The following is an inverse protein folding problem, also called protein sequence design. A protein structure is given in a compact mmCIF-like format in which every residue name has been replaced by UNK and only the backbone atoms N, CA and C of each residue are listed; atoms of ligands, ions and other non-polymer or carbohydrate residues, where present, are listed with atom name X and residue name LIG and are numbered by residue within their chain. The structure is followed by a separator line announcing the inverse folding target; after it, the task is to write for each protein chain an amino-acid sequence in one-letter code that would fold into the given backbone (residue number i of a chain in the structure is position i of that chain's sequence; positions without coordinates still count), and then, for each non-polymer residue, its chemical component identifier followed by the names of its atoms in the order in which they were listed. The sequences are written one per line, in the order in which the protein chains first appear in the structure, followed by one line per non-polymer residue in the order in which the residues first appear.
data_IF_786931291501
#
_entry.id   IF_786931291501
#
_cell.length_a   1.000
_cell.length_b   1.000
_cell.length_c   1.000
_cell.angle_alpha   90.00
_cell.angle_beta   90.00
_cell.angle_gamma   90.00
#
_symmetry.space_group_name_H-M   'P 1'
#
loop_
_entity.id
_entity.type
_entity.pdbx_description
1 polymer ?
#
# COMPACT_ATOMS: atom_id res chain seq x y z
N UNK A 1 -6.18 40.66 35.43
CA UNK A 1 -4.58 41.27 35.25
C UNK A 1 -4.20 40.15 34.15
N UNK A 2 -3.93 40.14 32.92
CA UNK A 2 -3.42 39.34 31.89
C UNK A 2 -2.59 40.65 31.30
N UNK A 3 -0.97 39.83 31.57
CA UNK A 3 0.15 41.05 30.77
C UNK A 3 0.17 41.40 29.34
N UNK A 4 0.07 41.81 29.14
CA UNK A 4 0.31 42.51 27.56
C UNK A 4 1.16 42.53 27.21
N UNK A 5 2.00 41.29 26.45
CA UNK A 5 3.02 40.56 25.99
C UNK A 5 3.74 41.22 24.75
N UNK A 6 3.26 43.00 24.86
CA UNK A 6 3.84 43.91 23.91
C UNK A 6 3.36 45.03 24.43
N UNK A 7 4.69 45.72 24.72
CA UNK A 7 4.53 47.14 25.00
C UNK A 7 3.51 48.54 23.91
N UNK A 8 2.36 48.53 24.11
CA UNK A 8 1.33 49.42 23.40
C UNK A 8 2.07 50.81 22.95
N UNK A 9 1.94 51.02 22.32
CA UNK A 9 2.38 52.80 22.11
C UNK A 9 1.63 53.50 22.83
N UNK A 10 2.71 54.56 23.46
CA UNK A 10 1.69 55.76 24.41
C UNK A 10 0.35 56.35 24.00
N UNK A 11 -0.73 55.95 25.00
CA UNK A 11 -2.33 56.47 25.07
C UNK A 11 -3.02 54.95 24.58
N UNK A 12 -2.38 53.58 23.85
CA UNK A 12 -3.41 52.83 23.62
C UNK A 12 -3.83 51.82 25.14
N UNK A 13 -4.54 51.57 24.71
CA UNK A 13 -5.18 49.95 25.95
C UNK A 13 -5.43 48.61 24.89
N UNK A 14 -5.09 47.54 25.84
CA UNK A 14 -5.41 46.63 25.52
C UNK A 14 -6.86 46.39 25.76
N UNK A 15 -7.67 46.03 24.40
CA UNK A 15 -9.26 45.69 25.09
C UNK A 15 -9.38 44.37 24.07
N UNK A 16 -10.60 43.55 24.72
CA UNK A 16 -10.94 42.55 24.23
C UNK A 16 -12.39 42.84 23.50
N UNK A 17 -12.19 43.45 22.41
CA UNK A 17 -13.13 44.21 21.40
C UNK A 17 -12.46 43.61 19.63
N UNK A 18 -13.62 43.52 19.29
CA UNK A 18 -13.42 42.90 17.79
C UNK A 18 -13.42 41.17 16.83
N UNK A 19 -12.91 41.32 15.96
CA UNK A 19 -13.39 40.11 15.31
C UNK A 19 -11.94 39.11 15.44
N UNK A 20 -12.46 38.06 16.02
CA UNK A 20 -10.92 37.05 15.52
C UNK A 20 -10.23 36.96 14.68
N UNK A 21 -8.68 37.13 14.60
CA UNK A 21 -7.54 37.16 13.60
C UNK A 21 -8.70 35.62 12.31
N UNK A 22 -7.77 36.12 11.35
CA UNK A 22 -7.89 34.94 9.92
C UNK A 22 -9.03 34.91 10.05
N UNK A 23 -9.99 36.06 9.47
CA UNK A 23 -11.55 35.94 9.59
C UNK A 23 -12.68 35.38 10.58
N UNK A 24 -12.04 34.98 11.73
CA UNK A 24 -12.58 34.43 12.10
C UNK A 24 -12.29 32.99 12.57
N UNK A 25 -11.60 32.02 11.71
CA UNK A 25 -11.15 30.83 12.14
C UNK A 25 -10.10 30.73 12.70
N UNK A 26 -9.30 31.36 13.57
CA UNK A 26 -8.28 31.58 14.33
C UNK A 26 -8.96 32.27 15.86
N UNK A 27 -9.73 31.16 16.66
CA UNK A 27 -10.72 31.15 17.61
C UNK A 27 -10.23 30.09 18.67
N UNK A 28 -10.71 30.88 20.18
CA UNK A 28 -10.86 29.44 20.80
C UNK A 28 -12.45 30.05 21.47
N UNK A 29 -12.90 30.52 21.32
CA UNK A 29 -13.82 30.90 21.50
C UNK A 29 -15.49 29.63 21.81
N UNK A 30 -14.64 29.10 20.66
CA UNK A 30 -15.93 27.62 20.79
C UNK A 30 -15.05 26.32 20.76
N UNK A 31 -15.82 25.17 20.84
CA UNK A 31 -15.06 23.75 21.21
C UNK A 31 -14.58 23.56 19.55
N UNK A 32 -15.60 23.48 18.78
CA UNK A 32 -14.98 23.23 17.58
C UNK A 32 -13.88 24.21 16.75
N UNK A 33 -13.80 25.58 16.55
CA UNK A 33 -13.17 26.29 16.34
C UNK A 33 -11.42 25.89 16.95
N UNK A 34 -11.63 25.78 18.46
CA UNK A 34 -11.01 25.56 19.43
C UNK A 34 -9.95 23.71 18.83
N UNK A 35 -10.61 23.07 18.64
CA UNK A 35 -10.62 21.91 18.41
C UNK A 35 -9.87 21.64 17.24
N UNK A 36 -10.17 22.34 16.20
CA UNK A 36 -9.31 22.48 15.31
C UNK A 36 -8.26 23.13 15.05
N UNK A 37 -8.01 24.01 15.58
CA UNK A 37 -6.90 24.84 16.10
C UNK A 37 -5.74 23.75 17.01
N UNK A 38 -5.87 22.80 17.72
CA UNK A 38 -5.70 22.22 18.33
C UNK A 38 -5.36 21.00 17.72
N UNK A 39 -5.91 20.09 16.54
CA UNK A 39 -5.52 19.39 15.42
C UNK A 39 -5.10 19.76 14.49
N UNK A 40 -4.67 21.42 14.05
CA UNK A 40 -4.01 21.64 13.70
C UNK A 40 -2.66 21.73 13.95
N UNK A 41 -2.39 22.08 15.33
CA UNK A 41 -1.27 21.71 16.02
C UNK A 41 -0.52 20.85 16.25
N UNK A 42 -1.23 19.40 16.35
CA UNK A 42 -1.06 17.60 16.45
C UNK A 42 -0.63 17.55 14.95
N UNK A 43 -0.69 18.68 14.01
CA UNK A 43 -0.36 18.02 12.37
C UNK A 43 0.37 18.54 11.79
N UNK A 44 1.14 19.80 12.92
CA UNK A 44 1.89 20.51 12.66
C UNK A 44 1.66 21.35 11.52
N UNK A 45 0.77 21.76 11.08
CA UNK A 45 0.19 22.26 9.37
C UNK A 45 -0.08 23.99 9.99
N UNK A 46 1.07 25.16 9.61
CA UNK A 46 1.03 26.20 9.99
C UNK A 46 1.18 26.73 10.88
N UNK A 47 1.69 25.67 11.73
CA UNK A 47 1.13 25.98 13.47
C UNK A 47 2.35 27.33 13.97
N UNK A 48 3.24 27.64 13.49
CA UNK A 48 4.13 28.71 13.58
C UNK A 48 3.36 29.96 13.78
N UNK A 49 2.69 30.14 12.97
CA UNK A 49 1.73 31.63 12.66
C UNK A 49 1.05 31.66 14.38
N UNK A 50 0.75 30.43 14.39
CA UNK A 50 -0.65 30.12 15.63
C UNK A 50 -0.12 30.30 17.31
N UNK A 51 1.36 29.73 17.07
CA UNK A 51 1.98 29.75 18.21
C UNK A 51 2.78 31.41 18.41
N UNK A 52 3.24 31.95 17.76
CA UNK A 52 3.42 33.60 18.03
C UNK A 52 1.95 34.17 18.03
N UNK A 53 1.20 34.08 18.08
CA UNK A 53 -0.11 34.60 17.62
C UNK A 53 -0.72 34.75 19.22
N UNK A 54 -0.68 33.04 19.62
CA UNK A 54 -1.25 32.83 20.74
C UNK A 54 -0.02 33.53 21.72
N UNK A 55 1.06 33.45 21.47
CA UNK A 55 2.31 33.86 22.95
C UNK A 55 1.94 35.80 22.74
N UNK A 56 1.87 36.21 21.67
CA UNK A 56 1.52 37.81 22.16
C UNK A 56 0.30 38.13 22.53
N UNK A 57 -0.81 37.54 22.84
CA UNK A 57 -1.76 37.59 23.15
C UNK A 57 -1.84 37.00 25.06
N UNK A 58 -1.23 35.67 25.13
CA UNK A 58 -1.57 35.21 26.57
C UNK A 58 -0.37 34.95 27.06
N UNK A 59 1.23 35.53 26.62
CA UNK A 59 2.21 35.42 27.32
C UNK A 59 2.89 34.00 27.14
N UNK A 60 4.97 33.87 26.97
CA UNK A 60 5.64 33.19 27.31
C UNK A 60 5.53 32.26 28.21
N UNK A 61 4.36 31.88 29.52
CA UNK A 61 4.31 31.02 30.05
C UNK A 61 3.86 30.06 29.34
N UNK A 62 2.70 30.37 28.30
CA UNK A 62 1.87 28.98 27.99
C UNK A 62 2.60 28.46 26.58
N UNK A 63 4.28 28.79 26.83
CA UNK A 63 5.24 27.92 25.64
C UNK A 63 5.05 26.86 25.96
N UNK A 64 4.91 26.19 27.74
CA UNK A 64 4.94 25.24 28.35
C UNK A 64 4.23 24.38 27.60
N UNK A 65 2.69 24.55 27.26
CA UNK A 65 1.38 23.96 27.44
C UNK A 65 1.48 23.84 25.54
N UNK A 66 1.93 24.35 24.99
CA UNK A 66 2.05 24.40 23.60
C UNK A 66 2.99 23.09 23.02
N UNK A 67 4.30 23.28 23.51
CA UNK A 67 5.08 22.03 23.67
C UNK A 67 4.59 20.69 24.24
N UNK A 68 3.80 21.02 25.08
CA UNK A 68 3.22 19.41 25.47
C UNK A 68 1.98 18.92 24.69
N UNK A 69 1.49 19.86 24.00
CA UNK A 69 0.45 19.52 23.33
C UNK A 69 0.83 18.81 21.86
N UNK A 70 2.00 19.50 21.44
CA UNK A 70 2.74 19.22 20.07
C UNK A 70 3.08 17.68 20.52
N UNK A 71 3.94 17.62 21.16
CA UNK A 71 4.84 16.45 21.70
C UNK A 71 3.78 15.24 22.07
N UNK A 72 2.40 15.32 22.68
CA UNK A 72 1.78 14.19 23.05
C UNK A 72 1.07 14.09 22.13
N UNK A 73 0.40 15.18 21.63
CA UNK A 73 -0.76 15.12 20.37
C UNK A 73 0.01 14.35 19.13
N UNK A 74 0.96 14.94 19.04
CA UNK A 74 1.67 14.55 17.77
C UNK A 74 2.17 13.10 17.27
N UNK A 75 2.55 12.46 19.17
CA UNK A 75 3.21 11.09 19.35
C UNK A 75 1.63 10.26 19.20
N UNK A 76 0.75 10.65 19.73
CA UNK A 76 -0.52 9.72 19.82
C UNK A 76 -0.96 9.91 18.49
N UNK A 77 -1.30 10.87 17.22
CA UNK A 77 -1.57 11.01 16.12
C UNK A 77 -0.77 9.72 15.26
N UNK A 78 0.67 10.26 15.26
CA UNK A 78 1.42 9.36 14.44
C UNK A 78 1.20 7.71 14.98
N UNK A 79 1.19 7.06 16.23
CA UNK A 79 0.95 5.60 16.95
C UNK A 79 -0.60 5.29 16.20
N UNK A 80 -1.30 6.59 16.30
CA UNK A 80 -2.30 5.83 15.30
C UNK A 80 -2.52 5.98 13.95
N UNK A 81 -1.78 6.51 13.51
CA UNK A 81 -1.87 6.31 11.85
C UNK A 81 -1.22 5.00 12.07
N UNK A 82 -0.08 4.63 12.64
CA UNK A 82 0.77 3.41 12.45
C UNK A 82 -0.08 2.29 12.91
N UNK A 83 -0.59 2.55 13.76
CA UNK A 83 -1.55 1.23 14.10
C UNK A 83 -2.27 0.80 12.70
N UNK A 84 -2.98 1.70 12.39
CA UNK A 84 -4.01 1.55 11.17
C UNK A 84 -3.46 1.50 10.26
N UNK A 85 -2.36 1.56 9.85
CA UNK A 85 -1.69 1.36 8.36
C UNK A 85 -1.22 -0.11 8.66
N UNK A 86 -0.43 -0.66 10.20
CA UNK A 86 -0.20 -1.66 10.42
C UNK A 86 -1.59 -2.81 10.21
N UNK A 87 -2.51 -2.77 10.48
CA UNK A 87 -3.66 -3.51 10.74
C UNK A 87 -3.80 -3.53 8.87
N UNK A 88 -4.04 -2.50 8.20
CA UNK A 88 -4.38 -2.56 6.78
C UNK A 88 -3.46 -3.37 5.73
N UNK A 89 -1.80 -2.91 6.45
CA UNK A 89 -0.86 -3.93 5.84
C UNK A 89 -0.88 -5.47 5.59
N UNK A 90 -0.95 -5.74 7.52
CA UNK A 90 -1.35 -7.30 7.85
C UNK A 90 -2.61 -7.58 7.05
N UNK A 91 -3.29 -6.75 6.79
CA UNK A 91 -4.47 -7.72 6.17
C UNK A 91 -4.80 -7.46 4.44
N UNK A 92 -3.79 -6.80 4.07
CA UNK A 92 -3.64 -6.68 2.32
C UNK A 92 -2.16 -8.10 2.33
N UNK A 93 -1.60 -8.02 3.17
CA UNK A 93 0.07 -8.58 3.24
C UNK A 93 -0.44 -10.58 3.24
N UNK A 94 -1.59 -10.53 4.59
CA UNK A 94 -1.85 -12.04 4.60
C UNK A 94 -2.78 -12.37 3.16
N UNK A 95 -3.63 -11.54 2.23
CA UNK A 95 -4.32 -11.99 1.73
C UNK A 95 -3.70 -12.34 0.54
N UNK A 96 -2.53 -11.50 0.07
CA UNK A 96 -1.31 -11.58 -1.16
C UNK A 96 -0.84 -12.69 -0.49
N UNK A 97 -0.34 -13.35 0.68
CA UNK A 97 0.45 -14.26 0.95
C UNK A 97 -0.31 -16.14 0.54
N UNK A 98 -1.48 -15.69 0.82
CA UNK A 98 -2.67 -16.97 0.59
C UNK A 98 -3.06 -17.34 -0.34
N UNK A 99 -3.05 -15.92 -1.67
CA UNK A 99 -3.30 -16.03 -2.95
C UNK A 99 -2.25 -16.84 -3.76
N UNK A 100 -1.17 -16.28 -3.40
CA UNK A 100 0.71 -16.57 -3.62
C UNK A 100 0.95 -18.47 -3.04
N UNK A 101 0.46 -18.78 -2.08
CA UNK A 101 0.40 -20.35 -1.30
C UNK A 101 -0.70 -21.12 -2.59
N UNK A 102 -1.57 -20.49 -2.57
CA UNK A 102 -2.60 -21.43 -3.80
C UNK A 102 -2.37 -21.42 -5.18
N UNK A 103 -1.87 -20.18 -5.67
CA UNK A 103 -1.15 -20.33 -7.10
C UNK A 103 0.01 -21.65 -7.23
N UNK A 104 1.09 -21.25 -6.02
CA UNK A 104 2.59 -22.29 -5.45
C UNK A 104 1.70 -23.71 -5.86
N UNK A 105 0.68 -23.76 -4.79
CA UNK A 105 -0.03 -25.66 -4.81
C UNK A 105 -0.59 -25.81 -6.22
N UNK A 106 -1.03 -25.01 -6.59
CA UNK A 106 -1.66 -25.41 -8.29
C UNK A 106 -0.32 -25.84 -9.19
N UNK A 107 0.26 -24.96 -9.21
CA UNK A 107 1.60 -24.99 -10.15
C UNK A 107 2.12 -26.64 -9.94
N UNK A 108 2.59 -26.70 -8.45
CA UNK A 108 3.04 -27.96 -8.03
C UNK A 108 2.08 -29.18 -8.57
N UNK A 109 0.70 -29.30 -8.50
CA UNK A 109 0.27 -29.91 -8.85
C UNK A 109 -0.26 -30.36 -10.42
N UNK A 110 -0.02 -28.93 -10.97
CA UNK A 110 0.41 -29.21 -12.65
C UNK A 110 1.55 -29.57 -13.10
N UNK A 111 2.42 -29.39 -12.35
CA UNK A 111 4.12 -30.14 -12.62
C UNK A 111 4.14 -31.57 -12.53
N UNK A 112 3.52 -31.88 -10.87
CA UNK A 112 2.85 -33.62 -10.74
C UNK A 112 2.22 -34.66 -12.00
N UNK A 113 1.10 -33.88 -12.73
CA UNK A 113 0.86 -34.54 -13.19
C UNK A 113 1.59 -34.45 -14.90
N UNK A 114 1.61 -33.46 -15.10
CA UNK A 114 3.31 -33.43 -16.22
C UNK A 114 4.09 -34.39 -16.55
N UNK A 115 4.67 -35.21 -14.92
CA UNK A 115 5.69 -35.95 -14.79
C UNK A 115 5.29 -37.26 -14.90
N UNK A 116 3.71 -37.61 -14.59
CA UNK A 116 3.20 -38.83 -14.32
C UNK A 116 2.89 -39.08 -16.56
N UNK A 117 2.53 -37.93 -16.86
CA UNK A 117 1.97 -38.27 -18.09
C UNK A 117 3.38 -38.58 -18.77
N UNK A 118 5.06 -37.69 -19.29
CA UNK A 118 6.08 -38.00 -19.49
C UNK A 118 6.21 -39.50 -18.77
N UNK A 119 5.91 -40.03 -17.70
CA UNK A 119 6.72 -41.44 -17.05
C UNK A 119 5.99 -42.79 -18.20
N UNK A 120 4.86 -42.21 -18.33
CA UNK A 120 3.36 -43.17 -18.61
C UNK A 120 3.61 -43.20 -20.40
N UNK A 121 4.16 -41.72 -20.89
CA UNK A 121 4.53 -42.28 -22.52
C UNK A 121 5.81 -42.55 -22.67
N UNK A 122 6.80 -42.62 -21.69
CA UNK A 122 8.44 -43.11 -21.48
C UNK A 122 8.15 -44.34 -21.49
N UNK A 123 7.05 -45.01 -20.41
CA UNK A 123 6.95 -46.85 -20.34
C UNK A 123 6.53 -47.11 -21.31
N UNK A 124 5.54 -46.82 -22.17
CA UNK A 124 4.68 -46.88 -23.50
C UNK A 124 5.90 -47.19 -24.61
N UNK A 125 6.80 -46.03 -24.71
CA UNK A 125 7.45 -46.17 -25.56
C UNK A 125 8.75 -47.12 -25.75
N UNK A 126 8.94 -47.61 -24.23
CA UNK A 126 9.88 -48.60 -23.92
C UNK A 126 9.05 -49.56 -24.12
N UNK A 127 7.92 -50.09 -23.48
CA UNK A 127 6.80 -51.71 -24.14
C UNK A 127 7.25 -51.82 -25.86
N UNK A 128 6.70 -50.87 -26.10
CA UNK A 128 6.57 -50.76 -28.08
C UNK A 128 8.24 -51.02 -28.13
N UNK A 129 9.47 -50.65 -27.71
CA UNK A 129 10.78 -50.64 -28.41
C UNK A 129 11.19 -52.51 -28.08
N UNK A 130 10.48 -52.94 -26.87
CA UNK A 130 10.20 -54.64 -26.14
C UNK A 130 9.62 -55.44 -27.16
N UNK A 131 9.03 -54.57 -27.82
CA UNK A 131 8.44 -55.96 -29.03
C UNK A 131 9.00 -55.89 -30.20
N UNK A 132 9.71 -55.04 -30.69
CA UNK A 132 10.54 -54.97 -31.98
C UNK A 132 11.41 -55.96 -32.40
N UNK A 133 11.90 -56.95 -30.88
CA UNK A 133 13.14 -57.65 -31.07
C UNK A 133 12.85 -59.02 -31.40
N UNK A 134 12.01 -58.94 -31.98
CA UNK A 134 11.48 -60.27 -32.55
C UNK A 134 10.58 -60.41 -34.20
N UNK A 135 11.88 -60.13 -35.22
CA UNK A 135 11.63 -60.46 -36.95
C UNK A 135 11.36 -61.49 -37.30
N UNK A 136 11.11 -61.62 -38.54
CA UNK A 136 11.44 -61.28 -39.81
C UNK A 136 10.68 -60.70 -40.72
N UNK A 137 10.57 -59.98 -41.23
CA UNK A 137 10.14 -59.34 -42.89
C UNK A 137 8.39 -58.80 -43.31
N UNK A 138 9.34 -57.39 -43.71
CA UNK A 138 8.38 -56.91 -44.87
C UNK A 138 6.90 -55.76 -44.83
N UNK A 139 7.14 -55.21 -45.28
CA UNK A 139 5.61 -54.21 -45.83
C UNK A 139 5.38 -52.65 -44.88
N UNK A 140 5.83 -51.61 -45.36
CA UNK A 140 5.62 -50.43 -44.70
C UNK A 140 4.59 -50.35 -43.74
N UNK A 141 4.17 -49.51 -42.47
CA UNK A 141 3.42 -48.31 -42.69
C UNK A 141 3.73 -47.02 -41.81
N UNK A 142 3.03 -45.90 -42.48
CA UNK A 142 3.45 -44.75 -41.96
C UNK A 142 3.06 -44.13 -40.67
N UNK A 143 4.25 -43.90 -40.22
CA UNK A 143 4.17 -43.04 -39.29
C UNK A 143 3.69 -41.38 -38.90
N UNK A 144 1.97 -41.27 -38.66
CA UNK A 144 1.55 -40.72 -38.06
C UNK A 144 1.41 -40.12 -36.74
N UNK A 145 1.74 -39.40 -36.11
CA UNK A 145 1.51 -38.83 -35.24
C UNK A 145 2.50 -37.43 -34.67
N UNK A 146 2.60 -36.46 -35.28
CA UNK A 146 2.72 -35.14 -35.07
C UNK A 146 1.63 -33.73 -35.66
N UNK A 147 0.91 -33.90 -34.94
CA UNK A 147 -0.08 -32.65 -34.86
C UNK A 147 -0.65 -32.16 -33.64
N UNK A 148 -0.30 -32.59 -32.38
CA UNK A 148 -0.85 -31.84 -31.37
C UNK A 148 0.20 -30.74 -30.52
N UNK A 149 1.41 -31.86 -31.06
CA UNK A 149 2.45 -30.47 -30.19
C UNK A 149 2.62 -28.78 -30.94
N UNK A 150 2.52 -29.12 -32.22
CA UNK A 150 2.51 -27.64 -33.17
C UNK A 150 1.57 -26.97 -32.66
N UNK A 151 0.32 -27.38 -31.74
CA UNK A 151 -0.72 -26.47 -31.67
C UNK A 151 -0.40 -25.97 -30.39
N UNK A 152 0.17 -26.28 -29.57
CA UNK A 152 0.23 -25.80 -28.44
C UNK A 152 1.62 -24.44 -28.26
N UNK A 153 2.57 -24.89 -28.94
CA UNK A 153 3.72 -23.71 -29.31
C UNK A 153 3.13 -22.34 -29.93
N UNK A 154 2.08 -23.00 -30.72
CA UNK A 154 1.57 -21.67 -31.24
C UNK A 154 0.28 -20.97 -30.86
N UNK A 155 -0.31 -21.08 -29.76
CA UNK A 155 -1.04 -20.56 -28.76
C UNK A 155 -0.25 -19.70 -28.15
N UNK A 156 0.92 -19.90 -26.91
CA UNK A 156 1.80 -19.16 -26.00
C UNK A 156 2.74 -18.23 -27.06
N UNK A 157 2.82 -18.19 -27.76
CA UNK A 157 3.55 -17.07 -28.31
C UNK A 157 2.73 -15.90 -28.85
N UNK A 158 1.53 -16.14 -29.35
CA UNK A 158 0.75 -15.73 -29.51
C UNK A 158 0.60 -14.49 -28.60
N UNK A 159 0.04 -15.11 -27.60
CA UNK A 159 0.02 -15.01 -25.68
C UNK A 159 0.92 -13.72 -25.55
N UNK A 160 1.67 -14.30 -25.68
CA UNK A 160 3.10 -13.57 -25.33
C UNK A 160 3.32 -11.85 -26.08
N UNK A 161 2.75 -11.83 -27.94
CA UNK A 161 3.15 -11.03 -28.25
C UNK A 161 2.12 -9.81 -27.93
N UNK A 162 0.80 -10.17 -27.69
CA UNK A 162 -0.76 -9.51 -26.84
C UNK A 162 -0.03 -8.55 -25.75
N UNK A 163 0.86 -9.20 -24.46
CA UNK A 163 1.29 -8.81 -23.28
C UNK A 163 2.02 -7.75 -23.85
N UNK A 164 3.02 -7.51 -24.84
CA UNK A 164 3.59 -6.68 -25.03
C UNK A 164 3.53 -5.86 -25.20
N UNK A 165 2.49 -5.36 -26.10
CA UNK A 165 1.56 -4.38 -26.97
C UNK A 165 0.93 -3.72 -26.28
N UNK A 166 0.93 -3.99 -24.67
CA UNK A 166 -0.11 -3.37 -23.85
C UNK A 166 0.45 -2.70 -22.86
N UNK A 167 2.02 -3.14 -22.97
CA UNK A 167 2.75 -2.11 -22.01
C UNK A 167 3.16 -1.07 -22.52
N UNK A 168 3.42 -1.11 -23.83
CA UNK A 168 3.25 0.20 -25.12
C UNK A 168 2.60 1.33 -24.77
N UNK A 169 1.42 1.61 -24.13
CA UNK A 169 0.49 2.28 -24.76
C UNK A 169 0.49 2.71 -23.09
#
# INVERSE_FOLDING_TARGET
HWPASELFPEGYMCVKAGRNPNYGYTSFDTFSWAFLSLFRLMTQDFWENLYQLTLRAAGKTYMIFFVLVIFLGSFYLINLILAVVAMAYEEQNQATLEEAEQKEAEFQQMLEQLKKQQEAAQQAAATTASEHSREPSAAGRLSDSSSEASKLSSKSAKERRNRRKKKKK
#
